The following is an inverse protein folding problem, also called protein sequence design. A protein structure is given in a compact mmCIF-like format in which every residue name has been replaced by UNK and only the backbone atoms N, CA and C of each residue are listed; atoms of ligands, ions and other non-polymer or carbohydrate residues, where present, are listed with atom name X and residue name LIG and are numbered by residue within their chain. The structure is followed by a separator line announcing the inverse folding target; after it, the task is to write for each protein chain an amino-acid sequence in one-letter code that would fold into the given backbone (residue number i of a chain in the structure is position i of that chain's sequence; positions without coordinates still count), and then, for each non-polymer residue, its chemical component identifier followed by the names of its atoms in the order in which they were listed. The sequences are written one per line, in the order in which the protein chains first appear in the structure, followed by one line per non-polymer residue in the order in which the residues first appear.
data_IF_363858685246
#
_entry.id   IF_363858685246
#
_cell.length_a   1.000
_cell.length_b   1.000
_cell.length_c   1.000
_cell.angle_alpha   90.00
_cell.angle_beta   90.00
_cell.angle_gamma   90.00
#
_symmetry.space_group_name_H-M   'P 1'
#
loop_
_entity.id
_entity.type
_entity.pdbx_description
1 polymer ?
#
# COMPACT_ATOMS: atom_id res chain seq x y z
N UNK A 1 -9.50 -18.31 17.42
CA UNK A 1 -10.07 -18.62 15.86
C UNK A 1 -10.17 -16.83 15.64
N UNK A 2 -9.63 -16.34 14.30
CA UNK A 2 -9.59 -15.35 14.11
C UNK A 2 -11.19 -15.28 13.43
N UNK A 3 -11.94 -14.20 13.65
CA UNK A 3 -13.06 -13.35 12.60
C UNK A 3 -12.52 -12.71 11.53
N UNK A 4 -12.76 -13.15 10.11
CA UNK A 4 -11.87 -12.78 9.04
C UNK A 4 -12.91 -12.07 8.66
N UNK A 5 -14.00 -12.33 8.78
CA UNK A 5 -15.65 -11.47 8.60
C UNK A 5 -15.01 -10.29 9.27
N UNK A 6 -15.07 -10.26 10.26
CA UNK A 6 -15.10 -9.07 11.11
C UNK A 6 -13.95 -8.27 10.81
N UNK A 7 -12.55 -8.39 10.46
CA UNK A 7 -11.25 -8.29 10.69
C UNK A 7 -11.30 -7.61 8.93
N UNK A 8 -11.98 -8.47 7.54
CA UNK A 8 -12.19 -7.73 6.44
C UNK A 8 -13.11 -6.20 6.51
N UNK A 9 -14.31 -6.50 7.31
CA UNK A 9 -15.27 -5.54 7.35
C UNK A 9 -14.37 -4.11 8.23
N UNK A 10 -13.54 -4.16 9.46
CA UNK A 10 -12.76 -3.07 9.74
C UNK A 10 -12.18 -2.82 8.78
N UNK A 11 -11.32 -3.55 8.06
CA UNK A 11 -10.25 -2.78 6.89
C UNK A 11 -10.98 -1.86 6.15
N UNK A 12 -11.94 -2.12 5.71
CA UNK A 12 -13.39 -1.53 4.26
C UNK A 12 -13.28 -0.66 4.93
N UNK A 13 -13.80 -0.18 5.94
CA UNK A 13 -14.12 0.49 7.08
C UNK A 13 -13.20 2.04 7.13
N UNK A 14 -11.70 1.42 7.42
CA UNK A 14 -10.51 2.39 7.38
C UNK A 14 -10.11 2.47 6.08
N UNK A 15 -10.40 1.71 5.06
CA UNK A 15 -9.83 2.24 3.82
C UNK A 15 -10.71 3.14 3.20
N UNK A 16 -12.28 3.06 3.27
CA UNK A 16 -13.64 4.06 2.93
C UNK A 16 -12.62 5.48 3.52
N UNK A 17 -12.61 5.61 5.03
CA UNK A 17 -11.80 6.48 5.92
C UNK A 17 -10.48 7.47 5.29
N UNK A 18 -9.56 6.76 4.79
CA UNK A 18 -8.15 6.99 4.46
C UNK A 18 -8.33 7.40 2.98
N UNK A 19 -9.02 6.92 2.00
CA UNK A 19 -9.50 6.80 0.93
C UNK A 19 -10.66 7.33 -0.05
N UNK A 20 -11.00 8.70 0.52
CA UNK A 20 -12.87 8.63 0.40
C UNK A 20 -13.39 9.06 -1.16
N UNK A 21 -11.93 9.59 -2.08
CA UNK A 21 -12.27 9.57 -3.26
C UNK A 21 -11.80 8.81 -4.43
N UNK A 22 -10.95 7.69 -3.76
CA UNK A 22 -10.02 6.87 -4.37
C UNK A 22 -10.59 5.43 -4.45
N UNK A 23 -11.46 5.54 -3.34
CA UNK A 23 -12.02 3.86 -3.11
C UNK A 23 -13.50 3.70 -3.62
N UNK A 24 -14.02 2.38 -3.25
CA UNK A 24 -15.27 1.93 -3.64
C UNK A 24 -15.69 0.67 -3.63
N UNK A 25 -16.56 0.64 -2.82
CA UNK A 25 -17.24 -0.73 -2.30
C UNK A 25 -17.95 -1.24 -3.93
N UNK A 26 -18.02 -2.39 -4.21
CA UNK A 26 -18.30 -2.98 -5.31
C UNK A 26 -19.97 -4.35 -5.20
N UNK A 27 -19.56 -5.13 -3.84
CA UNK A 27 -19.95 -6.18 -3.52
C UNK A 27 -19.56 -6.55 -2.02
N UNK A 28 -20.62 -7.04 -1.50
CA UNK A 28 -20.56 -7.28 -0.15
C UNK A 28 -19.93 -8.93 0.08
N UNK A 29 -20.52 -9.83 -1.02
CA UNK A 29 -20.75 -10.91 -0.78
C UNK A 29 -19.99 -11.44 -2.07
N UNK A 30 -18.67 -12.52 -2.40
CA UNK A 30 -17.29 -11.87 -1.60
C UNK A 30 -17.53 -10.29 -1.56
N UNK A 31 -16.61 -9.94 -0.53
CA UNK A 31 -16.33 -8.60 -0.57
C UNK A 31 -15.38 -8.54 -1.48
N UNK A 32 -15.86 -6.99 -2.58
CA UNK A 32 -14.92 -6.43 -3.42
C UNK A 32 -15.03 -4.59 -3.38
N UNK A 33 -13.98 -4.39 -4.01
CA UNK A 33 -13.88 -2.96 -3.88
C UNK A 33 -12.86 -2.60 -4.85
N UNK A 34 -12.89 -1.09 -5.44
CA UNK A 34 -11.75 -0.54 -6.21
C UNK A 34 -10.80 -0.11 -5.35
N UNK A 35 -9.68 0.19 -5.75
CA UNK A 35 -8.82 1.46 -5.27
C UNK A 35 -8.30 2.24 -6.65
N UNK A 36 -8.34 3.52 -6.86
CA UNK A 36 -7.87 4.63 -7.88
C UNK A 36 -6.80 4.75 -7.78
N UNK A 37 -5.59 4.50 -7.96
CA UNK A 37 -4.12 4.75 -7.96
C UNK A 37 -3.91 5.72 -9.34
N UNK A 38 -3.95 7.41 -8.81
CA UNK A 38 -3.25 8.17 -9.89
C UNK A 38 -1.63 8.83 -9.39
N UNK A 39 -0.78 8.44 -10.39
CA UNK A 39 0.73 9.56 -10.54
C UNK A 39 0.53 10.58 -10.44
N UNK A 40 2.23 11.19 -9.66
CA UNK A 40 1.96 12.26 -9.80
C UNK A 40 1.97 12.94 -10.64
N UNK A 41 1.61 14.32 -11.30
CA UNK A 41 1.90 15.23 -12.33
C UNK A 41 3.20 14.99 -13.21
N UNK A 42 3.86 14.42 -14.12
CA UNK A 42 4.76 14.42 -14.69
C UNK A 42 5.44 15.81 -15.20
N UNK A 43 6.28 16.14 -16.03
CA UNK A 43 6.75 17.33 -16.19
C UNK A 43 5.92 18.01 -17.35
N UNK A 44 5.13 17.17 -18.43
CA UNK A 44 3.88 17.39 -19.38
C UNK A 44 2.67 17.61 -18.43
N UNK A 45 2.35 17.57 -17.48
CA UNK A 45 1.53 17.70 -16.64
C UNK A 45 0.85 16.20 -16.42
N UNK A 46 1.46 15.49 -17.30
CA UNK A 46 0.65 14.52 -17.66
C UNK A 46 0.54 13.05 -16.41
N UNK A 47 -0.71 12.89 -16.22
CA UNK A 47 -0.88 11.56 -15.02
C UNK A 47 -1.22 10.22 -15.57
N UNK A 48 -0.53 9.35 -15.01
CA UNK A 48 -1.15 7.85 -15.60
C UNK A 48 -2.02 7.08 -14.04
N UNK A 49 -2.74 6.76 -14.30
CA UNK A 49 -4.30 6.27 -13.51
C UNK A 49 -4.29 4.54 -13.51
N UNK A 50 -4.74 4.44 -12.68
CA UNK A 50 -4.78 2.74 -12.76
C UNK A 50 -5.92 2.48 -11.85
N UNK A 51 -6.99 1.73 -12.10
CA UNK A 51 -8.22 1.12 -10.98
C UNK A 51 -8.38 0.21 -10.57
N UNK A 52 -7.67 -0.82 -9.65
CA UNK A 52 -7.40 -2.06 -9.08
C UNK A 52 -8.34 -2.57 -8.72
N UNK A 53 -9.32 -3.56 -8.94
CA UNK A 53 -10.41 -4.09 -8.45
C UNK A 53 -9.84 -5.30 -7.31
N UNK A 54 -10.13 -5.47 -5.94
CA UNK A 54 -9.79 -6.30 -5.05
C UNK A 54 -11.16 -7.35 -4.71
N UNK A 55 -10.92 -8.83 -4.21
CA UNK A 55 -11.68 -9.48 -4.12
C UNK A 55 -11.07 -10.37 -2.85
N UNK A 56 -11.93 -9.83 -1.44
CA UNK A 56 -11.37 -10.65 -0.35
C UNK A 56 -12.19 -11.82 -0.51
N UNK A 57 -11.03 -12.94 0.01
CA UNK A 57 -11.48 -14.63 0.16
C UNK A 57 -11.76 -15.10 1.35
N UNK A 58 -12.37 -16.04 1.48
CA UNK A 58 -12.59 -16.45 3.11
C UNK A 58 -11.87 -16.66 4.19
N UNK A 59 -10.33 -17.00 3.34
CA UNK A 59 -8.90 -16.86 4.41
C UNK A 59 -8.35 -15.42 4.43
N UNK A 60 -8.65 -14.53 3.90
CA UNK A 60 -7.62 -13.10 3.98
C UNK A 60 -7.86 -12.93 5.97
N UNK A 61 -6.52 -12.16 5.77
CA UNK A 61 -5.50 -11.87 5.11
C UNK A 61 -4.39 -13.36 5.46
N UNK A 62 -4.99 -14.53 5.60
CA UNK A 62 -3.65 -15.46 5.39
C UNK A 62 -3.60 -15.95 3.79
N UNK A 63 -4.92 -15.53 2.82
CA UNK A 63 -4.41 -15.59 1.67
C UNK A 63 -4.64 -14.21 1.06
N UNK A 64 -3.74 -13.81 0.23
CA UNK A 64 -3.91 -12.40 -0.58
C UNK A 64 -5.28 -12.59 -1.18
N UNK A 65 -5.66 -11.58 -1.59
CA UNK A 65 -6.94 -11.12 -2.57
C UNK A 65 -6.34 -11.43 -3.79
N UNK A 66 -6.94 -12.27 -4.84
CA UNK A 66 -7.24 -11.87 -6.29
C UNK A 66 -7.44 -10.59 -6.41
N UNK A 67 -6.58 -9.50 -7.34
CA UNK A 67 -6.85 -8.15 -7.58
C UNK A 67 -6.96 -8.54 -9.42
N UNK A 68 -7.59 -7.69 -9.98
CA UNK A 68 -7.61 -7.55 -11.49
C UNK A 68 -7.29 -5.71 -11.46
N UNK A 69 -6.77 -5.51 -12.93
CA UNK A 69 -6.86 -4.12 -13.30
C UNK A 69 -9.02 -3.68 -14.32
N UNK A 70 -8.99 -3.13 -13.55
CA UNK A 70 -10.58 -2.76 -13.27
C UNK A 70 -10.22 -2.03 -14.90
N UNK A 71 -9.87 -0.82 -14.88
CA UNK A 71 -9.42 0.25 -15.93
C UNK A 71 -7.86 1.04 -15.62
N UNK A 72 -7.22 1.32 -16.95
CA UNK A 72 -6.45 2.18 -17.12
C UNK A 72 -6.17 3.44 -17.66
N UNK A 73 -5.67 4.44 -17.30
CA UNK A 73 -5.64 5.55 -18.30
C UNK A 73 -3.94 6.15 -18.08
N UNK A 74 -3.61 6.24 -19.37
CA UNK A 74 -2.36 6.71 -20.12
C UNK A 74 -1.13 5.67 -19.69
N UNK A 75 -1.70 4.37 -19.35
CA UNK A 75 -0.49 3.13 -19.23
C UNK A 75 -0.72 2.49 -20.77
N UNK A 76 0.51 2.01 -20.95
CA UNK A 76 0.48 1.55 -22.09
C UNK A 76 0.55 0.40 -21.87
N UNK A 77 -0.27 -0.30 -22.85
CA UNK A 77 -0.38 -1.78 -22.29
C UNK A 77 0.36 -2.52 -23.58
N UNK A 78 1.86 -2.27 -22.63
CA UNK A 78 2.83 -3.26 -23.18
C UNK A 78 2.84 -5.12 -22.47
N UNK A 79 2.04 -5.44 -23.36
CA UNK A 79 2.03 -7.05 -23.47
C UNK A 79 2.51 -8.12 -22.47
N UNK A 80 2.53 -7.32 -21.12
CA UNK A 80 2.55 -8.14 -20.06
C UNK A 80 1.53 -8.90 -19.40
N UNK A 81 0.23 -8.43 -20.04
CA UNK A 81 -0.63 -9.40 -19.33
C UNK A 81 -1.29 -10.85 -20.07
N UNK A 82 -1.14 -11.00 -21.27
CA UNK A 82 -1.45 -12.15 -22.24
C UNK A 82 -0.82 -13.62 -21.36
N UNK A 83 0.34 -12.93 -20.61
CA UNK A 83 1.14 -14.89 -19.65
C UNK A 83 0.22 -14.55 -18.14
N UNK A 84 -1.13 -14.69 -18.14
CA UNK A 84 -1.75 -15.14 -17.17
C UNK A 84 -1.26 -16.51 -16.46
N UNK A 85 0.22 -16.87 -16.49
CA UNK A 85 0.45 -18.15 -16.17
C UNK A 85 2.00 -18.26 -15.88
N UNK A 86 2.76 -17.24 -15.72
CA UNK A 86 3.81 -17.38 -15.16
C UNK A 86 3.68 -16.64 -13.95
N UNK A 87 4.34 -17.31 -12.66
CA UNK A 87 4.74 -16.99 -11.56
C UNK A 87 5.82 -15.33 -11.16
N UNK A 88 5.37 -14.39 -10.96
CA UNK A 88 6.37 -13.39 -10.99
C UNK A 88 7.05 -14.00 -9.29
N UNK A 89 8.31 -15.14 -9.74
CA UNK A 89 9.32 -15.09 -8.69
C UNK A 89 9.82 -13.79 -8.14
N UNK A 90 9.15 -13.45 -6.83
CA UNK A 90 9.56 -12.06 -6.16
C UNK A 90 11.79 -12.38 -6.06
N UNK A 91 12.39 -12.28 -7.06
CA UNK A 91 14.24 -12.45 -6.63
C UNK A 91 14.47 -11.95 -5.38
N UNK A 92 14.33 -12.51 -4.12
CA UNK A 92 14.31 -11.75 -2.67
C UNK A 92 15.89 -11.51 -2.50
N UNK A 93 16.71 -10.97 -3.45
CA UNK A 93 18.63 -10.34 -3.54
C UNK A 93 18.24 -8.95 -3.07
N UNK A 94 16.95 -8.55 -3.11
CA UNK A 94 16.57 -7.37 -3.38
C UNK A 94 16.50 -7.12 -1.70
N UNK A 95 15.99 -8.11 -0.74
CA UNK A 95 15.39 -7.92 0.64
C UNK A 95 17.10 -8.62 1.65
N UNK A 96 17.84 -9.63 0.86
CA UNK A 96 19.05 -9.92 1.37
C UNK A 96 19.90 -8.39 1.70
N UNK A 97 19.77 -7.38 0.50
CA UNK A 97 21.04 -6.26 0.70
C UNK A 97 20.35 -5.44 1.90
N UNK A 98 19.18 -5.40 2.35
CA UNK A 98 18.38 -5.08 3.33
C UNK A 98 18.80 -5.27 4.83
N UNK A 99 19.10 -6.56 4.70
CA UNK A 99 19.24 -7.54 5.92
C UNK A 99 20.86 -7.51 6.61
N UNK A 100 21.53 -6.82 5.67
CA UNK A 100 23.07 -6.61 5.78
C UNK A 100 23.27 -5.92 6.11
N UNK A 101 22.70 -4.41 6.28
CA UNK A 101 22.32 -3.74 6.73
C UNK A 101 22.63 -3.61 8.35
N UNK A 102 23.97 -3.95 8.84
CA UNK A 102 23.84 -4.01 10.47
C UNK A 102 23.59 -2.35 10.74
N UNK A 103 22.35 -2.25 11.43
CA UNK A 103 22.09 -0.88 12.06
C UNK A 103 23.16 -0.87 13.10
N UNK A 104 24.23 0.12 12.60
CA UNK A 104 25.25 0.50 13.86
C UNK A 104 24.53 1.21 14.93
N UNK A 105 24.29 0.58 16.19
CA UNK A 105 23.42 1.40 17.05
C UNK A 105 24.00 3.07 16.93
N UNK A 106 22.92 3.64 16.86
CA UNK A 106 22.79 5.05 17.03
C UNK A 106 22.85 5.14 18.12
N UNK A 107 23.76 5.75 19.28
CA UNK A 107 23.96 5.36 20.70
C UNK A 107 22.71 6.36 20.81
N UNK A 108 22.07 5.73 21.90
CA UNK A 108 20.95 6.78 21.98
C UNK A 108 21.18 8.28 22.82
N UNK A 109 21.68 9.16 22.54
CA UNK A 109 22.20 11.12 23.07
C UNK A 109 20.86 10.76 23.99
N UNK A 110 21.15 10.55 25.04
CA UNK A 110 20.03 10.76 26.41
C UNK A 110 20.21 12.20 26.70
N UNK A 111 20.98 12.80 26.07
CA UNK A 111 20.85 14.22 26.52
C UNK A 111 19.87 15.01 25.92
N UNK A 112 19.05 14.50 25.32
CA UNK A 112 17.79 15.41 25.31
C UNK A 112 17.05 14.90 26.28
N UNK A 113 16.78 16.47 27.02
CA UNK A 113 15.83 17.02 28.40
C UNK A 113 14.89 17.33 28.08
N UNK A 114 13.61 16.73 27.45
CA UNK A 114 12.94 17.84 26.85
C UNK A 114 11.83 18.67 27.61
N UNK A 115 12.50 18.72 29.30
CA UNK A 115 12.33 19.45 30.04
C UNK A 115 12.95 20.87 29.97
N UNK A 116 13.91 21.10 29.43
CA UNK A 116 14.80 22.32 29.28
C UNK A 116 13.68 23.31 28.17
N UNK A 117 12.81 24.43 29.62
CA UNK A 117 12.73 25.32 28.76
C UNK A 117 13.44 26.60 27.80
N UNK A 118 13.03 26.22 26.53
CA UNK A 118 13.83 27.36 25.74
C UNK A 118 14.31 28.88 26.56
N UNK A 119 15.61 28.94 26.60
CA UNK A 119 16.46 29.79 27.15
C UNK A 119 16.63 30.78 25.40
N UNK A 120 15.22 31.49 25.20
CA UNK A 120 15.62 32.42 24.90
C UNK A 120 16.65 33.50 25.45
N UNK A 121 17.52 34.18 25.03
CA UNK A 121 18.08 35.43 25.48
C UNK A 121 19.30 36.13 24.37
N UNK A 122 18.54 36.77 23.64
CA UNK A 122 19.52 38.29 23.71
C UNK A 122 20.44 38.82 24.16
N UNK A 123 21.67 38.57 23.54
CA UNK A 123 22.46 39.91 23.64
C UNK A 123 23.94 40.09 22.56
#
# INVERSE_FOLDING_TARGET
MTDYSKEQRNELEALESIYPDSFTVLSENPPSFTITVTSEAGENDETVQTTLKFTYSEKYPYEPPPYEIFSQENLEDNGFLEDAGNNVEADESLFQELDDLELEDVKDDSDYNPAAPGSDSED
#
